data_IF_152303297092
#
_entry.id   IF_152303297092
#
_cell.length_a   1.000
_cell.length_b   1.000
_cell.length_c   1.000
_cell.angle_alpha   90.00
_cell.angle_beta   90.00
_cell.angle_gamma   90.00
#
_symmetry.space_group_name_H-M   'P 1'
#
loop_
_entity.id
_entity.type
_entity.pdbx_description
1 polymer ?
#
# COMPACT_ATOMS: atom_id res chain seq x y z
N UNK A 1 -23.35 56.84 -17.69
CA UNK A 1 -21.96 57.59 -18.43
C UNK A 1 -20.95 56.91 -17.57
N UNK A 2 -20.67 57.25 -16.32
CA UNK A 2 -19.70 57.16 -14.79
C UNK A 2 -19.69 55.55 -15.01
N UNK A 3 -20.54 54.80 -14.90
CA UNK A 3 -20.58 53.21 -14.49
C UNK A 3 -19.76 52.63 -15.34
N UNK A 4 -19.74 52.55 -17.29
CA UNK A 4 -19.60 52.52 -18.30
C UNK A 4 -17.71 52.52 -18.49
N UNK A 5 -17.62 54.24 -17.80
CA UNK A 5 -16.11 54.28 -17.88
C UNK A 5 -15.21 53.73 -16.48
N UNK A 6 -16.09 53.43 -15.07
CA UNK A 6 -15.49 52.85 -14.87
C UNK A 6 -15.13 51.14 -14.83
N UNK A 7 -15.90 50.71 -15.59
CA UNK A 7 -15.71 49.28 -16.33
C UNK A 7 -14.90 49.10 -17.37
N UNK A 8 -14.73 50.53 -18.28
CA UNK A 8 -14.02 50.56 -19.14
C UNK A 8 -12.50 50.55 -18.90
N UNK A 9 -12.25 51.27 -17.80
CA UNK A 9 -10.64 51.40 -17.11
C UNK A 9 -10.63 50.06 -15.71
N UNK A 10 -11.17 49.29 -15.75
CA UNK A 10 -11.51 47.93 -14.86
C UNK A 10 -10.97 46.64 -15.81
N UNK A 11 -11.78 46.70 -17.03
CA UNK A 11 -11.66 46.20 -18.20
C UNK A 11 -9.70 46.01 -18.65
N UNK A 12 -9.76 47.36 -18.78
CA UNK A 12 -8.17 47.57 -19.21
C UNK A 12 -7.24 46.79 -17.93
N UNK A 13 -7.83 47.37 -16.73
CA UNK A 13 -6.83 47.03 -15.91
C UNK A 13 -6.66 45.29 -15.60
N UNK A 14 -7.35 44.29 -16.10
CA UNK A 14 -7.70 42.87 -16.09
C UNK A 14 -6.85 42.60 -17.45
N UNK A 15 -6.97 43.15 -18.24
CA UNK A 15 -6.26 43.18 -19.85
C UNK A 15 -4.84 43.22 -19.42
N UNK A 16 -4.16 44.13 -19.08
CA UNK A 16 -3.17 44.47 -18.71
C UNK A 16 -2.45 43.07 -17.61
N UNK A 17 -2.87 43.05 -16.81
CA UNK A 17 -2.60 42.11 -16.03
C UNK A 17 -2.46 40.58 -16.42
N UNK A 18 -3.57 40.49 -16.65
CA UNK A 18 -3.81 39.19 -17.75
C UNK A 18 -2.38 38.59 -19.11
N UNK A 19 -2.22 40.21 -19.49
CA UNK A 19 -1.68 39.60 -20.84
C UNK A 19 0.11 39.61 -20.25
N UNK A 20 0.26 40.29 -19.16
CA UNK A 20 2.13 39.72 -18.48
C UNK A 20 1.55 38.92 -17.58
N UNK A 21 0.88 38.13 -17.08
CA UNK A 21 0.92 37.30 -16.19
C UNK A 21 0.98 36.27 -17.11
N UNK A 22 0.05 36.04 -17.79
CA UNK A 22 0.33 34.74 -18.78
C UNK A 22 1.59 34.46 -19.79
N UNK A 23 2.10 35.74 -20.04
CA UNK A 23 3.39 35.53 -21.08
C UNK A 23 4.54 35.56 -19.74
N UNK A 24 4.36 35.45 -18.63
CA UNK A 24 5.62 34.90 -17.83
C UNK A 24 5.30 34.04 -17.18
N UNK A 25 4.18 33.20 -16.99
CA UNK A 25 4.12 31.77 -16.99
C UNK A 25 4.19 31.02 -17.59
N UNK A 26 3.95 31.35 -19.04
CA UNK A 26 4.41 30.91 -20.56
C UNK A 26 6.15 30.33 -20.25
N UNK A 27 6.76 31.76 -19.97
CA UNK A 27 8.10 31.63 -20.29
C UNK A 27 8.79 30.14 -19.04
N UNK A 28 7.89 30.43 -17.63
CA UNK A 28 8.01 29.96 -16.91
C UNK A 28 7.93 28.39 -16.71
N UNK A 29 6.82 27.76 -16.97
CA UNK A 29 6.47 26.60 -17.68
C UNK A 29 7.70 26.33 -19.34
N UNK A 30 8.13 26.69 -19.80
CA UNK A 30 8.47 26.45 -21.10
C UNK A 30 10.46 26.10 -20.07
N UNK A 31 10.58 26.80 -19.36
CA UNK A 31 11.69 26.30 -18.26
C UNK A 31 11.68 25.06 -17.19
N UNK A 32 10.74 24.86 -16.86
CA UNK A 32 10.24 23.81 -16.27
C UNK A 32 10.45 22.41 -16.51
N UNK A 33 9.63 22.25 -18.58
CA UNK A 33 9.51 21.21 -19.54
C UNK A 33 10.84 20.88 -19.44
N UNK A 34 11.49 22.04 -19.95
CA UNK A 34 12.78 22.09 -20.48
C UNK A 34 13.70 21.30 -19.62
N UNK A 35 13.63 21.60 -18.36
CA UNK A 35 14.48 21.04 -16.62
C UNK A 35 13.62 19.54 -17.10
N UNK A 36 12.58 19.35 -16.75
CA UNK A 36 11.87 18.20 -16.87
C UNK A 36 12.27 16.94 -17.99
N UNK A 37 11.99 17.46 -18.99
CA UNK A 37 12.90 16.89 -20.36
C UNK A 37 14.59 16.54 -20.42
N UNK A 38 14.95 17.59 -19.82
CA UNK A 38 16.89 17.26 -19.74
C UNK A 38 17.28 16.15 -18.94
N UNK A 39 16.59 14.86 -18.28
CA UNK A 39 16.87 13.87 -17.77
C UNK A 39 16.95 13.73 -16.15
N UNK A 40 16.32 14.95 -16.02
CA UNK A 40 16.71 15.09 -14.44
C UNK A 40 16.24 13.99 -13.12
N UNK A 41 16.85 13.63 -12.33
CA UNK A 41 15.76 12.70 -11.51
C UNK A 41 14.94 12.99 -10.79
N UNK A 42 13.52 12.42 -10.99
CA UNK A 42 12.54 12.70 -10.62
C UNK A 42 12.69 13.07 -9.09
N UNK A 43 13.27 12.99 -7.66
CA UNK A 43 13.42 13.26 -6.65
C UNK A 43 13.93 14.50 -6.85
N UNK A 44 14.81 14.82 -7.36
CA UNK A 44 16.01 15.72 -7.37
C UNK A 44 15.21 16.77 -7.79
N UNK A 45 14.38 16.89 -8.64
CA UNK A 45 14.01 17.79 -9.37
C UNK A 45 12.52 17.90 -8.31
N UNK A 46 11.80 17.06 -7.43
CA UNK A 46 10.98 17.46 -7.01
C UNK A 46 11.22 18.21 -5.62
N UNK A 47 12.69 18.41 -4.90
CA UNK A 47 13.25 19.11 -3.87
C UNK A 47 13.50 20.83 -4.42
N UNK A 48 13.77 20.61 -5.87
CA UNK A 48 14.27 22.04 -6.38
C UNK A 48 12.67 22.97 -6.80
N UNK A 49 11.93 22.15 -7.22
CA UNK A 49 10.56 22.49 -7.45
C UNK A 49 9.36 22.44 -6.24
N UNK A 50 9.76 21.91 -5.49
CA UNK A 50 8.52 22.09 -4.09
C UNK A 50 9.11 23.79 -3.64
N UNK A 51 10.09 24.11 -3.73
CA UNK A 51 10.49 25.52 -3.04
C UNK A 51 9.90 26.95 -4.23
N UNK A 52 9.52 26.11 -5.16
CA UNK A 52 9.51 27.33 -6.67
C UNK A 52 7.92 27.66 -6.43
N UNK A 53 6.70 27.98 -6.06
CA UNK A 53 5.25 27.97 -5.42
C UNK A 53 4.72 28.61 -7.37
N UNK A 54 5.61 28.83 -8.07
CA UNK A 54 4.76 29.97 -8.92
C UNK A 54 4.74 29.09 -10.46
N UNK A 55 4.33 27.97 -10.38
CA UNK A 55 4.49 27.35 -12.04
C UNK A 55 3.15 25.93 -11.91
N UNK A 56 2.08 26.11 -13.08
CA UNK A 56 1.00 24.75 -12.94
C UNK A 56 1.54 23.96 -13.35
N UNK A 57 2.41 23.52 -14.11
CA UNK A 57 2.70 22.20 -14.51
C UNK A 57 3.82 21.78 -13.06
N UNK A 58 4.80 22.43 -12.44
CA UNK A 58 5.05 21.72 -11.36
C UNK A 58 4.40 21.01 -10.10
N UNK A 59 3.11 22.20 -10.39
CA UNK A 59 2.07 21.91 -8.98
C UNK A 59 1.52 20.74 -9.21
N UNK A 60 1.19 19.90 -10.67
CA UNK A 60 0.77 19.01 -11.10
C UNK A 60 1.86 17.76 -10.84
N UNK A 61 3.15 18.50 -10.96
CA UNK A 61 3.78 17.33 -10.83
C UNK A 61 4.17 17.02 -9.50
N UNK A 62 4.06 17.85 -8.45
CA UNK A 62 4.25 17.80 -7.09
C UNK A 62 2.95 17.25 -6.58
N UNK A 63 2.03 17.33 -6.99
CA UNK A 63 0.42 16.31 -7.12
C UNK A 63 0.85 14.64 -7.06
N UNK A 64 1.69 14.58 -8.14
CA UNK A 64 1.77 12.83 -8.50
C UNK A 64 2.89 12.36 -7.77
N UNK A 65 3.78 13.55 -7.46
CA UNK A 65 4.92 12.98 -6.82
C UNK A 65 4.73 12.40 -4.75
N UNK A 66 3.63 13.59 -4.85
CA UNK A 66 3.17 13.69 -3.21
C UNK A 66 2.31 12.05 -3.11
N UNK A 67 1.62 11.96 -4.05
CA UNK A 67 0.89 10.58 -3.88
C UNK A 67 1.19 9.50 -4.05
N UNK A 68 2.86 9.11 -4.97
CA UNK A 68 3.45 8.51 -5.20
C UNK A 68 4.13 8.01 -3.96
N UNK A 69 5.02 9.24 -3.47
CA UNK A 69 5.37 8.95 -1.93
C UNK A 69 4.81 8.33 -0.99
N UNK A 70 3.24 8.84 -0.85
CA UNK A 70 2.51 8.61 0.23
C UNK A 70 2.30 6.98 0.02
N UNK A 71 2.22 6.42 -0.90
CA UNK A 71 1.81 4.98 -1.35
C UNK A 71 2.46 3.97 -0.59
N UNK A 72 4.53 4.43 -1.49
CA UNK A 72 5.50 4.20 -0.76
C UNK A 72 5.75 3.72 0.97
N UNK A 73 5.34 4.70 1.58
CA UNK A 73 5.05 4.23 3.02
C UNK A 73 3.98 3.36 3.98
N UNK A 74 3.20 3.08 2.85
CA UNK A 74 2.05 2.06 3.28
C UNK A 74 2.52 0.49 2.57
N UNK A 75 2.91 -0.07 2.97
CA UNK A 75 2.49 -1.56 2.68
C UNK A 75 0.98 -2.04 3.07
N UNK A 76 0.05 -1.84 2.24
CA UNK A 76 -1.02 -2.33 1.85
C UNK A 76 -1.51 -3.40 0.91
N UNK A 77 -2.15 -4.42 1.18
CA UNK A 77 -2.35 -5.45 0.38
C UNK A 77 -2.81 -5.46 -1.11
N UNK A 78 -2.39 -6.64 -1.83
CA UNK A 78 -1.95 -6.30 -3.80
C UNK A 78 -3.92 -6.20 -3.89
N UNK A 79 -4.65 -6.37 -3.78
CA UNK A 79 -6.08 -6.22 -4.07
C UNK A 79 -6.76 -4.81 -4.39
N UNK A 80 -6.35 -3.77 -4.29
CA UNK A 80 -6.29 -2.39 -4.54
C UNK A 80 -5.73 -1.50 -5.72
N UNK A 81 -4.71 -2.49 -6.51
CA UNK A 81 -3.37 -1.92 -7.43
C UNK A 81 -4.62 -1.01 -8.19
N UNK A 82 -5.64 -1.65 -8.91
CA UNK A 82 -6.00 -0.65 -9.96
C UNK A 82 -6.85 0.76 -9.95
N UNK A 83 -6.29 1.25 -8.69
CA UNK A 83 -7.07 2.38 -7.91
C UNK A 83 -6.30 3.22 -7.50
N UNK A 84 -4.83 2.91 -7.82
CA UNK A 84 -3.67 3.79 -7.81
C UNK A 84 -3.48 4.45 -8.19
N UNK A 85 -3.19 3.85 -9.79
CA UNK A 85 -3.00 4.53 -10.91
C UNK A 85 -3.98 5.75 -11.07
N UNK A 86 -5.27 5.32 -10.79
CA UNK A 86 -6.37 5.96 -11.01
C UNK A 86 -6.07 7.76 -9.88
N UNK A 87 -5.77 7.26 -8.85
CA UNK A 87 -5.71 8.23 -7.88
C UNK A 87 -4.51 9.06 -7.87
N UNK A 88 -3.58 8.76 -8.77
CA UNK A 88 -2.32 9.63 -9.03
C UNK A 88 -2.71 10.38 -10.24
N UNK A 89 -3.38 9.91 -10.79
CA UNK A 89 -3.80 10.68 -12.17
C UNK A 89 -5.25 12.01 -11.36
N UNK A 90 -5.79 11.15 -10.67
CA UNK A 90 -6.76 12.17 -10.47
C UNK A 90 -6.52 13.38 -9.46
N UNK A 91 -5.44 12.97 -9.15
CA UNK A 91 -5.33 14.52 -7.87
C UNK A 91 -4.17 14.99 -9.20
N UNK A 92 -3.51 14.31 -10.17
CA UNK A 92 -2.72 15.24 -11.17
C UNK A 92 -4.32 16.24 -11.73
N UNK A 93 -5.08 16.00 -11.95
CA UNK A 93 -6.35 16.68 -12.75
C UNK A 93 -6.79 17.61 -11.45
N UNK A 94 -7.32 16.96 -10.13
CA UNK A 94 -7.61 17.95 -9.09
C UNK A 94 -6.85 19.34 -9.37
N UNK A 95 -5.25 19.22 -9.39
CA UNK A 95 -4.95 20.12 -9.36
C UNK A 95 -4.70 21.27 -10.64
N UNK A 96 -4.85 20.46 -12.06
CA UNK A 96 -5.22 21.22 -13.02
C UNK A 96 -5.87 21.78 -13.21
N UNK A 97 -7.95 21.46 -12.74
CA UNK A 97 -8.90 22.18 -12.95
C UNK A 97 -8.78 23.36 -12.10
N UNK A 98 -8.00 23.01 -10.79
CA UNK A 98 -7.82 24.04 -9.64
C UNK A 98 -7.28 25.67 -10.22
N UNK A 99 -5.81 24.81 -10.81
CA UNK A 99 -5.24 26.32 -11.29
C UNK A 99 -5.72 27.16 -13.04
N UNK A 100 -6.25 25.75 -13.45
CA UNK A 100 -7.02 26.51 -14.63
C UNK A 100 -8.55 27.10 -14.02
N UNK A 101 -9.08 27.16 -13.42
CA UNK A 101 -10.27 28.18 -12.36
C UNK A 101 -9.77 29.23 -12.18
N UNK A 102 -8.33 28.93 -11.28
CA UNK A 102 -7.13 30.28 -11.26
C UNK A 102 -6.94 31.29 -12.53
N UNK A 103 -6.53 30.99 -13.44
CA UNK A 103 -6.49 31.30 -14.74
C UNK A 103 -7.89 32.32 -15.05
N UNK A 104 -8.81 31.53 -15.32
CA UNK A 104 -9.72 31.82 -15.82
C UNK A 104 -10.43 32.63 -14.95
N UNK A 105 -9.70 33.63 -13.60
CA UNK A 105 -10.64 34.14 -12.51
C UNK A 105 -10.87 35.50 -13.86
N UNK A 106 -11.50 36.67 -13.23
CA UNK A 106 -11.96 37.67 -14.13
C UNK A 106 -11.75 37.53 -15.53
N UNK A 107 -11.66 36.78 -16.02
CA UNK A 107 -12.05 36.62 -17.91
C UNK A 107 -13.84 36.89 -17.92
N UNK A 108 -13.93 36.05 -16.62
CA UNK A 108 -16.13 36.50 -16.75
C UNK A 108 -16.51 37.78 -16.28
N UNK A 109 -15.42 38.96 -16.27
CA UNK A 109 -16.10 40.15 -16.14
C UNK A 109 -15.86 41.22 -17.74
N UNK A 110 -14.70 40.32 -18.62
CA UNK A 110 -14.57 40.44 -19.37
C UNK A 110 -16.13 40.50 -21.00
N UNK A 111 -16.36 39.00 -21.06
CA UNK A 111 -17.28 38.45 -21.24
C UNK A 111 -18.50 39.46 -20.94
N UNK A 112 -19.03 39.65 -19.90
CA UNK A 112 -20.01 40.42 -19.57
C UNK A 112 -20.21 41.98 -19.66
N UNK A 113 -18.83 42.58 -19.46
CA UNK A 113 -18.59 43.98 -20.37
C UNK A 113 -18.60 44.05 -21.60
N UNK A 114 -17.93 42.68 -22.34
CA UNK A 114 -18.12 42.54 -23.94
C UNK A 114 -19.56 42.45 -24.53
N UNK A 115 -20.43 42.12 -23.81
CA UNK A 115 -21.52 41.82 -23.89
C UNK A 115 -22.65 42.54 -23.67
N UNK A 116 -22.95 43.16 -22.55
CA UNK A 116 -23.60 44.39 -21.45
C UNK A 116 -23.09 45.83 -21.82
N UNK A 117 -22.22 46.20 -22.47
CA UNK A 117 -21.47 47.68 -22.36
C UNK A 117 -22.55 48.15 -23.45
N UNK A 118 -22.60 47.36 -24.65
CA UNK A 118 -23.16 48.45 -25.70
C UNK A 118 -24.77 48.50 -25.97
N UNK A 119 -25.41 47.91 -25.00
CA UNK A 119 -26.79 47.57 -24.19
C UNK A 119 -26.86 48.80 -23.43
N UNK A 120 -26.38 49.17 -22.70
CA UNK A 120 -26.04 50.16 -21.50
C UNK A 120 -25.66 51.62 -21.79
N UNK A 121 -24.91 51.63 -23.19
CA UNK A 121 -24.50 52.56 -24.12
C UNK A 121 -26.43 53.06 -24.84
N UNK A 122 -26.71 52.21 -25.69
CA UNK A 122 -27.87 52.48 -25.92
C UNK A 122 -28.75 53.08 -25.40
N UNK A 123 -29.15 52.09 -23.95
CA UNK A 123 -30.11 52.87 -22.73
C UNK A 123 -29.65 54.25 -22.49
N UNK A 124 -28.40 54.43 -22.41
CA UNK A 124 -28.16 56.25 -22.29
C UNK A 124 -28.89 56.77 -23.31
N UNK A 125 -28.28 56.25 -24.40
CA UNK A 125 -29.23 57.10 -25.85
C UNK A 125 -30.35 57.15 -25.76
N UNK A 126 -31.46 56.23 -25.49
CA UNK A 126 -32.64 56.84 -25.54
C UNK A 126 -33.21 57.06 -24.43
N UNK A 127 -32.69 57.50 -23.18
CA UNK A 127 -33.16 58.18 -21.97
C UNK A 127 -32.16 59.69 -22.04
N UNK A 128 -31.44 59.81 -22.76
CA UNK A 128 -30.84 61.17 -23.38
C UNK A 128 -31.77 61.51 -24.13
N UNK A 129 -32.36 60.64 -25.04
CA UNK A 129 -33.01 61.56 -25.77
C UNK A 129 -34.54 61.53 -25.57
N UNK A 130 -34.74 60.96 -24.54
CA UNK A 130 -35.92 60.65 -24.13
C UNK A 130 -35.95 62.30 -23.15
N UNK A 131 -35.18 62.33 -22.06
CA UNK A 131 -35.20 64.03 -21.21
C UNK A 131 -35.08 64.94 -22.23
N UNK A 132 -34.57 65.06 -23.30
CA UNK A 132 -34.15 66.31 -24.43
C UNK A 132 -35.51 66.60 -25.10
N UNK A 133 -36.61 65.02 -25.14
CA UNK A 133 -37.61 65.95 -25.92
C UNK A 133 -39.06 66.37 -24.78
N UNK A 134 -38.46 65.84 -23.56
CA UNK A 134 -39.72 66.15 -22.43
C UNK A 134 -39.09 67.73 -21.76
N UNK A 135 -38.20 68.07 -22.11
CA UNK A 135 -37.51 69.76 -22.05
C UNK A 135 -38.30 70.63 -23.16
N UNK A 136 -37.96 69.94 -24.34
CA UNK A 136 -38.77 70.92 -25.38
C UNK A 136 -40.53 71.00 -24.76
N UNK A 137 -40.80 69.70 -24.55
CA UNK A 137 -42.59 70.05 -24.16
C UNK A 137 -42.83 70.84 -23.10
N UNK A 138 -41.89 71.19 -22.07
CA UNK A 138 -41.78 71.91 -20.66
C UNK A 138 -41.61 72.84 -21.21
N UNK A 139 -40.36 73.68 -21.96
CA UNK A 139 -40.11 74.47 -22.57
C UNK A 139 -41.09 75.54 -23.85
N UNK A 140 -41.63 74.92 -24.11
CA UNK A 140 -42.63 75.36 -25.18
C UNK A 140 -41.51 75.83 -26.53
N UNK A 141 -40.43 75.48 -26.82
CA UNK A 141 -39.19 76.04 -27.88
C UNK A 141 -39.05 75.07 -27.94
N UNK A 142 -39.62 74.89 -29.92
CA UNK A 142 -39.07 74.31 -30.13
C UNK A 142 -37.67 74.13 -31.46
N UNK A 143 -37.04 75.26 -30.37
CA UNK A 143 -35.72 75.61 -31.12
C UNK A 143 -34.95 74.27 -31.57
N UNK A 144 -34.57 73.54 -32.24
CA UNK A 144 -33.33 72.76 -32.34
C UNK A 144 -32.24 73.02 -31.47
N UNK A 145 -31.37 74.16 -31.54
CA UNK A 145 -30.48 74.60 -30.82
C UNK A 145 -30.41 74.39 -28.99
N UNK A 146 -32.21 74.53 -28.41
CA UNK A 146 -31.68 73.71 -27.22
C UNK A 146 -31.84 72.58 -26.76
N UNK A 147 -31.97 71.43 -28.11
CA UNK A 147 -31.79 70.25 -27.76
C UNK A 147 -30.76 69.33 -27.93
N UNK A 148 -29.92 70.00 -28.93
CA UNK A 148 -28.36 69.59 -29.23
C UNK A 148 -27.90 69.39 -28.99
N UNK A 149 -27.66 69.80 -27.59
CA UNK A 149 -26.29 69.11 -26.83
C UNK A 149 -26.72 67.89 -25.68
N UNK A 150 -28.13 67.67 -25.64
CA UNK A 150 -28.69 66.53 -24.79
C UNK A 150 -29.04 65.33 -25.76
N UNK A 151 -28.70 65.48 -27.16
CA UNK A 151 -28.62 64.16 -28.34
C UNK A 151 -27.37 63.64 -28.12
N UNK A 152 -26.31 65.01 -28.21
CA UNK A 152 -24.67 65.11 -28.55
C UNK A 152 -24.16 64.45 -27.13
N UNK A 153 -24.99 64.45 -26.07
CA UNK A 153 -24.76 63.46 -24.79
C UNK A 153 -25.01 61.93 -24.96
N UNK A 154 -26.34 62.51 -25.21
CA UNK A 154 -26.98 60.73 -25.73
C UNK A 154 -26.14 59.86 -26.40
N UNK A 155 -25.94 60.30 -27.35
CA UNK A 155 -24.99 59.92 -28.15
C UNK A 155 -23.44 59.12 -28.21
N UNK A 156 -23.09 60.23 -27.18
CA UNK A 156 -21.96 60.21 -26.68
C UNK A 156 -21.67 58.82 -26.04
N UNK A 157 -22.79 58.22 -25.12
CA UNK A 157 -23.42 57.26 -24.13
C UNK A 157 -23.01 55.95 -25.33
N UNK A 158 -23.32 56.20 -26.43
CA UNK A 158 -23.53 54.63 -27.25
C UNK A 158 -21.91 54.66 -27.55
N UNK A 159 -21.23 55.85 -27.90
CA UNK A 159 -19.62 55.60 -28.32
C UNK A 159 -19.04 54.95 -26.92
N UNK A 160 -18.93 55.74 -26.12
CA UNK A 160 -18.53 54.76 -24.71
C UNK A 160 -18.69 53.47 -24.52
N UNK A 161 -20.03 53.24 -24.64
CA UNK A 161 -20.28 52.06 -24.74
C UNK A 161 -19.47 50.87 -25.58
N UNK A 162 -19.36 51.49 -26.68
CA UNK A 162 -18.88 50.31 -27.98
C UNK A 162 -17.57 50.80 -27.13
N UNK A 163 -16.78 51.69 -26.69
CA UNK A 163 -15.48 51.85 -26.46
C UNK A 163 -14.79 50.81 -25.80
N UNK A 164 -15.64 50.95 -24.52
CA UNK A 164 -15.68 49.90 -23.60
C UNK A 164 -15.88 48.53 -24.31
N UNK A 165 -16.85 47.89 -24.94
CA UNK A 165 -17.26 46.76 -25.65
C UNK A 165 -15.95 46.09 -26.80
N UNK A 166 -15.63 46.76 -27.19
CA UNK A 166 -14.73 46.44 -28.55
C UNK A 166 -13.21 45.71 -27.78
N UNK A 167 -13.14 45.92 -26.88
CA UNK A 167 -11.64 45.65 -26.95
C UNK A 167 -12.22 44.55 -25.84
N UNK A 168 -12.71 44.72 -25.04
CA UNK A 168 -13.32 43.61 -24.09
C UNK A 168 -13.23 42.56 -24.81
N UNK A 169 -14.57 42.30 -26.01
CA UNK A 169 -14.25 40.96 -27.05
C UNK A 169 -13.22 40.66 -27.66
N UNK A 170 -12.34 41.41 -27.97
CA UNK A 170 -11.28 40.75 -28.43
C UNK A 170 -10.25 40.54 -27.81
N UNK A 171 -9.94 40.91 -26.56
CA UNK A 171 -8.95 40.77 -25.49
C UNK A 171 -9.39 39.44 -24.71
N UNK A 172 -11.08 39.17 -24.42
CA UNK A 172 -11.32 37.78 -23.96
C UNK A 172 -11.24 36.55 -24.72
N UNK A 173 -11.32 36.94 -26.30
CA UNK A 173 -10.77 36.00 -27.46
C UNK A 173 -9.81 35.33 -27.62
N UNK A 174 -8.77 36.63 -27.19
CA UNK A 174 -7.46 36.37 -26.95
C UNK A 174 -7.30 35.48 -26.03
N UNK A 175 -7.35 35.65 -25.03
CA UNK A 175 -6.79 35.31 -23.37
C UNK A 175 -7.55 34.00 -23.38
N UNK A 176 -8.66 33.66 -23.57
CA UNK A 176 -9.58 32.53 -23.91
C UNK A 176 -8.42 31.54 -24.29
N UNK A 177 -8.17 31.90 -25.75
CA UNK A 177 -7.63 31.07 -26.41
C UNK A 177 -6.25 30.56 -26.33
N UNK A 178 -5.53 31.74 -24.88
CA UNK A 178 -4.01 31.39 -24.69
C UNK A 178 -4.26 30.50 -23.31
N UNK A 179 -5.12 30.76 -22.74
CA UNK A 179 -5.47 29.91 -21.44
C UNK A 179 -5.78 28.43 -22.21
N UNK A 180 -6.72 28.22 -23.12
CA UNK A 180 -7.19 26.75 -23.58
C UNK A 180 -5.68 25.95 -23.99
N UNK A 181 -4.49 27.17 -24.58
CA UNK A 181 -3.15 26.55 -24.79
C UNK A 181 -2.47 25.98 -23.93
N UNK A 182 -2.49 26.71 -22.29
CA UNK A 182 -2.20 26.61 -20.93
C UNK A 182 -2.66 25.34 -20.74
N UNK A 183 -3.97 24.65 -20.65
CA UNK A 183 -5.03 23.92 -20.54
C UNK A 183 -4.05 22.38 -21.31
N UNK A 184 -4.09 22.82 -22.25
CA UNK A 184 -3.53 21.77 -23.45
C UNK A 184 -2.14 21.00 -23.20
N UNK A 185 -1.32 22.21 -22.45
CA UNK A 185 -0.34 21.71 -22.61
C UNK A 185 -0.20 21.00 -21.06
N UNK A 186 -0.87 21.46 -20.26
CA UNK A 186 -0.84 20.66 -19.04
C UNK A 186 -1.74 19.19 -19.04
N UNK A 187 -2.07 18.94 -19.63
CA UNK A 187 -3.09 17.52 -20.37
C UNK A 187 -2.12 16.36 -20.89
N UNK A 188 -0.86 17.43 -21.83
CA UNK A 188 0.04 16.91 -22.85
C UNK A 188 0.73 16.49 -21.62
N UNK A 189 1.52 17.31 -20.63
CA UNK A 189 2.26 16.67 -19.72
C UNK A 189 1.90 15.70 -18.86
N UNK A 190 0.55 15.95 -18.14
CA UNK A 190 0.08 14.80 -17.86
C UNK A 190 -0.13 13.46 -18.28
N UNK A 191 -0.39 13.61 -19.58
CA UNK A 191 0.10 12.04 -20.09
C UNK A 191 1.26 11.97 -20.16
N UNK A 192 2.17 12.05 -20.39
CA UNK A 192 3.35 12.23 -20.22
C UNK A 192 4.37 12.00 -19.14
N UNK A 193 4.23 12.75 -18.27
CA UNK A 193 3.85 11.90 -16.41
C UNK A 193 3.50 10.68 -16.18
N UNK A 194 2.08 10.30 -16.61
CA UNK A 194 1.50 9.23 -16.27
C UNK A 194 1.87 8.44 -17.05
N UNK A 195 2.89 8.25 -18.38
CA UNK A 195 3.25 7.22 -19.16
C UNK A 195 4.91 7.09 -18.29
N UNK A 196 5.71 7.42 -17.79
CA UNK A 196 6.63 7.89 -17.19
C UNK A 196 6.52 7.30 -16.21
N UNK A 197 5.18 7.22 -15.43
CA UNK A 197 5.49 6.70 -13.67
C UNK A 197 4.90 5.52 -13.59
N UNK A 198 4.08 5.05 -14.70
CA UNK A 198 3.42 4.19 -15.08
C UNK A 198 4.73 2.99 -15.65
N UNK A 199 5.90 3.16 -16.37
CA UNK A 199 6.57 2.54 -16.69
C UNK A 199 7.64 2.40 -15.30
N UNK A 200 7.90 3.34 -14.83
CA UNK A 200 8.98 3.49 -13.58
C UNK A 200 8.17 2.48 -12.51
N UNK A 201 6.66 2.29 -12.42
CA UNK A 201 5.91 1.57 -11.05
C UNK A 201 6.20 -0.12 -12.04
N UNK A 202 6.35 -0.24 -13.05
CA UNK A 202 6.02 -1.54 -13.47
C UNK A 202 7.45 -2.31 -13.69
N UNK A 203 8.57 -1.61 -13.91
CA UNK A 203 10.21 -1.80 -13.54
C UNK A 203 10.04 -2.71 -12.44
N UNK A 204 10.09 -1.49 -11.61
CA UNK A 204 9.68 -1.47 -9.62
C UNK A 204 9.18 -2.83 -9.10
N UNK A 205 7.84 -3.57 -10.01
CA UNK A 205 6.91 -4.45 -9.94
C UNK A 205 7.53 -6.26 -10.60
N UNK A 206 8.69 -5.82 -11.83
CA UNK A 206 9.28 -6.80 -12.07
C UNK A 206 10.45 -7.25 -11.65
N UNK A 207 11.25 -6.35 -10.68
CA UNK A 207 12.30 -6.67 -10.10
C UNK A 207 12.08 -7.37 -8.60
N UNK A 208 10.47 -6.58 -8.22
CA UNK A 208 10.39 -7.37 -6.77
C UNK A 208 9.48 -9.04 -7.33
N UNK A 209 9.14 -9.03 -8.48
CA UNK A 209 8.51 -10.53 -8.30
C UNK A 209 9.38 -11.54 -8.83
N UNK A 210 10.51 -10.64 -9.45
CA UNK A 210 11.74 -11.35 -9.86
C UNK A 210 12.85 -12.35 -8.71
N UNK A 211 12.09 -11.64 -8.12
CA UNK A 211 12.80 -12.17 -6.35
C UNK A 211 11.91 -13.31 -5.28
N UNK A 212 10.47 -13.41 -6.11
CA UNK A 212 9.89 -14.04 -5.68
C UNK A 212 10.00 -15.38 -6.44
N UNK A 213 10.61 -16.29 -6.47
CA UNK A 213 10.63 -17.50 -6.46
C UNK A 213 9.96 -18.41 -6.34
N UNK A 214 8.77 -18.86 -7.25
CA UNK A 214 8.22 -19.97 -6.99
C UNK A 214 8.44 -21.11 -6.91
N UNK A 215 8.39 -22.06 -5.90
CA UNK A 215 9.43 -23.37 -5.74
C UNK A 215 8.49 -24.31 -6.66
N UNK A 216 8.89 -24.99 -7.55
CA UNK A 216 8.44 -25.61 -8.80
C UNK A 216 7.97 -27.12 -8.22
N UNK A 217 7.11 -27.26 -7.73
CA UNK A 217 6.50 -28.73 -6.69
C UNK A 217 6.70 -29.56 -7.80
N UNK A 218 6.04 -29.42 -9.02
CA UNK A 218 5.79 -30.47 -10.00
C UNK A 218 6.75 -31.77 -9.93
N UNK A 219 8.35 -31.45 -9.74
CA UNK A 219 9.15 -32.39 -9.89
C UNK A 219 9.20 -33.00 -8.39
N UNK A 220 9.38 -32.32 -7.46
CA UNK A 220 8.79 -32.94 -6.32
C UNK A 220 7.74 -34.03 -6.01
N UNK A 221 6.48 -33.52 -6.46
CA UNK A 221 5.54 -34.71 -6.56
C UNK A 221 5.84 -36.16 -7.17
N UNK A 222 6.35 -35.82 -8.20
CA UNK A 222 7.14 -37.46 -9.25
C UNK A 222 7.67 -37.86 -8.33
N UNK A 223 8.72 -37.34 -8.25
CA UNK A 223 9.85 -37.91 -6.80
C UNK A 223 9.03 -38.70 -5.89
N UNK A 224 8.11 -37.88 -5.20
CA UNK A 224 7.04 -38.26 -4.02
C UNK A 224 6.81 -39.24 -4.57
N UNK A 225 5.82 -39.54 -5.43
CA UNK A 225 5.13 -40.50 -6.49
C UNK A 225 5.88 -41.81 -6.39
N UNK A 226 7.19 -41.53 -6.92
CA UNK A 226 7.90 -42.71 -7.16
C UNK A 226 8.45 -43.31 -5.92
N UNK A 227 9.01 -42.49 -5.28
CA UNK A 227 9.28 -43.27 -3.79
C UNK A 227 7.73 -44.30 -2.93
N UNK A 228 6.61 -43.47 -3.64
CA UNK A 228 5.86 -44.39 -2.76
C UNK A 228 5.57 -45.53 -3.42
N UNK A 229 5.72 -45.47 -5.06
CA UNK A 229 5.61 -46.99 -5.57
C UNK A 229 6.63 -47.62 -5.11
N UNK A 230 7.76 -47.42 -5.17
CA UNK A 230 8.74 -48.15 -4.54
C UNK A 230 8.62 -48.78 -2.99
N UNK A 231 8.07 -48.29 -2.21
CA UNK A 231 8.16 -48.46 -1.30
C UNK A 231 6.73 -49.78 -0.89
N UNK A 232 5.57 -49.50 -1.90
CA UNK A 232 4.27 -50.59 -2.45
C UNK A 232 5.02 -51.75 -2.65
N UNK A 233 5.82 -51.40 -3.88
CA UNK A 233 6.31 -52.80 -4.26
C UNK A 233 7.35 -53.17 -3.24
N UNK A 234 7.93 -53.00 -3.16
CA UNK A 234 8.97 -54.10 -2.11
C UNK A 234 9.10 -54.26 -0.89
N UNK A 235 7.50 -53.59 -0.04
CA UNK A 235 6.76 -53.75 1.07
C UNK A 235 6.53 -55.41 1.09
N UNK A 236 5.74 -56.17 -0.18
CA UNK A 236 5.27 -57.62 0.18
C UNK A 236 6.50 -58.13 -0.41
N UNK A 237 7.83 -58.40 -0.82
CA UNK A 237 8.91 -58.86 -0.77
C UNK A 237 9.53 -59.00 0.46
N UNK A 238 9.75 -58.72 1.78
CA UNK A 238 9.89 -58.43 2.60
C UNK A 238 8.74 -59.54 3.53
N UNK A 239 7.98 -60.17 3.22
CA UNK A 239 7.01 -60.68 4.04
C UNK A 239 7.03 -62.14 3.03
N UNK A 240 7.62 -62.49 2.19
CA UNK A 240 7.57 -63.96 1.35
C UNK A 240 9.09 -64.29 1.85
N UNK A 241 9.25 -64.70 2.73
CA UNK A 241 10.13 -66.15 3.37
C UNK A 241 9.64 -67.41 2.94
N UNK A 242 10.49 -67.91 1.99
CA UNK A 242 9.76 -69.56 1.58
C UNK A 242 10.39 -70.19 2.92
N UNK A 243 9.27 -71.10 3.29
CA UNK A 243 9.32 -71.97 4.40
C UNK A 243 9.93 -73.40 3.96
N UNK A 244 11.38 -73.30 4.27
CA UNK A 244 12.11 -74.35 4.50
C UNK A 244 12.35 -75.18 5.59
N UNK A 245 11.77 -76.79 5.35
CA UNK A 245 12.15 -77.18 6.79
C UNK A 245 13.17 -77.93 6.96
N UNK A 246 13.80 -77.51 8.50
CA UNK A 246 15.27 -77.74 8.44
C UNK A 246 14.88 -78.67 9.74
N UNK A 247 15.56 -80.34 9.62
CA UNK A 247 15.62 -81.18 10.36
C UNK A 247 16.04 -80.93 11.99
N UNK A 248 15.40 -81.46 12.92
CA UNK A 248 15.91 -80.95 14.15
C UNK A 248 17.41 -81.31 14.75
N UNK A 249 18.14 -80.37 14.91
CA UNK A 249 19.33 -80.58 15.48
C UNK A 249 19.24 -80.34 17.31
N UNK A 250 19.57 -80.97 18.25
CA UNK A 250 19.78 -80.47 19.53
C UNK A 250 20.83 -79.68 19.86
N UNK A 251 20.73 -77.97 20.07
CA UNK A 251 21.43 -77.49 20.01
C UNK A 251 20.83 -76.35 20.87
N UNK A 252 21.04 -76.55 22.48
CA UNK A 252 20.67 -75.16 23.30
C UNK A 252 21.25 -73.92 22.73
N UNK A 253 20.08 -72.94 22.58
CA UNK A 253 20.62 -71.57 22.31
C UNK A 253 21.23 -70.87 23.43
N UNK A 254 22.50 -70.54 23.09
CA UNK A 254 23.02 -69.49 24.05
C UNK A 254 22.07 -68.16 24.52
N UNK A 255 21.66 -69.02 26.04
CA UNK A 255 20.90 -67.76 26.42
C UNK A 255 21.73 -66.48 26.96
N UNK A 256 21.68 -65.55 26.50
CA UNK A 256 22.16 -64.40 26.48
C UNK A 256 20.82 -62.97 26.44
N UNK A 257 20.08 -62.98 26.99
CA UNK A 257 19.20 -62.18 26.97
C UNK A 257 19.36 -61.81 28.67
N UNK A 258 19.81 -60.78 28.67
CA UNK A 258 20.18 -59.66 29.97
C UNK A 258 18.51 -59.27 30.17
N UNK A 259 17.32 -59.99 30.77
CA UNK A 259 16.80 -59.42 31.10
C UNK A 259 16.98 -58.36 32.18
N UNK A 260 16.42 -57.27 32.26
CA UNK A 260 15.84 -55.91 32.61
C UNK A 260 15.62 -56.20 34.28
N UNK A 261 16.63 -56.18 35.32
CA UNK A 261 16.34 -56.46 36.42
C UNK A 261 15.42 -55.27 36.60
N UNK A 262 14.41 -55.82 37.38
CA UNK A 262 13.21 -54.13 37.97
C UNK A 262 12.93 -55.16 39.19
N UNK A 263 13.01 -53.67 40.13
CA UNK A 263 12.51 -53.51 41.33
C UNK A 263 11.17 -52.97 41.79
N UNK A 264 10.01 -53.05 41.54
CA UNK A 264 9.07 -52.66 41.58
C UNK A 264 8.34 -52.47 43.04
N UNK A 265 8.27 -51.19 43.67
CA UNK A 265 6.97 -51.15 45.02
C UNK A 265 5.81 -50.51 44.30
N UNK A 266 4.68 -51.86 44.86
CA UNK A 266 3.18 -51.28 44.90
C UNK A 266 2.79 -50.02 45.88
N UNK A 267 1.55 -49.64 46.02
CA UNK A 267 0.64 -48.69 46.57
C UNK A 267 0.40 -48.95 48.05
N UNK A 268 0.94 -50.24 48.48
CA UNK A 268 1.16 -50.47 50.02
C UNK A 268 2.46 -50.79 50.41
N UNK A 269 3.73 -50.21 50.02
CA UNK A 269 5.10 -50.28 50.15
C UNK A 269 5.73 -51.86 49.98
N UNK A 270 5.04 -52.81 49.51
CA UNK A 270 5.45 -54.30 49.41
C UNK A 270 6.51 -53.94 47.99
N UNK A 271 7.38 -54.59 47.88
CA UNK A 271 8.67 -54.62 47.37
C UNK A 271 8.60 -56.06 46.56
N UNK A 272 9.14 -56.09 44.91
CA UNK A 272 8.86 -57.35 44.07
C UNK A 272 10.04 -56.97 43.68
N UNK A 273 10.79 -58.19 43.44
CA UNK A 273 12.17 -57.91 42.14
C UNK A 273 11.44 -58.99 41.35
N UNK A 274 11.22 -58.51 39.89
CA UNK A 274 10.76 -59.21 38.85
C UNK A 274 9.41 -59.15 39.14
N UNK A 275 8.70 -60.12 39.33
CA UNK A 275 7.76 -61.17 39.69
C UNK A 275 7.42 -61.54 41.16
N UNK A 276 8.38 -61.27 42.07
CA UNK A 276 8.63 -62.49 43.18
C UNK A 276 8.51 -60.98 44.58
N UNK A 277 7.72 -61.73 45.32
CA UNK A 277 7.66 -60.49 46.86
C UNK A 277 8.63 -61.14 47.62
N UNK A 278 9.57 -60.14 47.77
CA UNK A 278 10.48 -59.94 48.46
C UNK A 278 10.24 -59.29 49.97
N UNK A 279 11.08 -59.93 51.37
CA UNK A 279 10.78 -58.81 52.68
C UNK A 279 11.81 -57.78 52.75
N UNK A 280 11.91 -56.47 52.85
CA UNK A 280 13.08 -55.48 52.73
C UNK A 280 14.45 -55.85 53.31
N UNK A 281 14.32 -56.90 54.56
CA UNK A 281 15.90 -57.13 54.94
C UNK A 281 16.20 -58.01 54.16
N UNK A 282 15.74 -58.79 52.91
CA UNK A 282 16.12 -60.11 52.18
C UNK A 282 16.68 -59.48 50.77
N UNK A 283 16.02 -58.30 50.68
CA UNK A 283 16.34 -57.35 49.33
C UNK A 283 18.13 -57.53 49.28
N UNK A 284 19.07 -56.63 49.82
CA UNK A 284 20.45 -56.32 49.85
C UNK A 284 20.84 -57.68 49.43
N UNK A 285 20.76 -58.83 50.17
CA UNK A 285 21.32 -60.60 50.37
C UNK A 285 20.98 -60.76 48.88
N UNK A 286 19.62 -60.91 48.74
CA UNK A 286 19.47 -61.33 47.10
C UNK A 286 20.01 -60.67 45.68
N UNK A 287 19.99 -59.12 46.18
CA UNK A 287 20.72 -58.18 44.82
C UNK A 287 22.28 -58.82 44.99
N UNK A 288 23.15 -58.38 46.36
CA UNK A 288 24.22 -59.18 45.81
C UNK A 288 25.08 -60.36 45.76
N UNK A 289 23.83 -61.52 45.72
CA UNK A 289 24.02 -62.70 45.41
C UNK A 289 24.09 -62.69 43.46
N UNK A 290 22.90 -61.62 42.99
CA UNK A 290 22.70 -61.91 41.58
C UNK A 290 23.82 -60.89 40.95
N UNK A 291 24.68 -59.88 41.63
CA UNK A 291 25.48 -59.16 41.63
C UNK A 291 26.96 -60.04 41.28
N UNK A 292 26.89 -61.06 41.99
CA UNK A 292 28.31 -62.16 41.62
C UNK A 292 28.12 -62.50 40.64
N UNK A 293 26.83 -62.83 40.19
CA UNK A 293 26.69 -63.99 38.18
C UNK A 293 26.60 -62.61 37.29
N UNK A 294 26.53 -61.46 37.41
CA UNK A 294 26.03 -60.15 36.25
C UNK A 294 26.87 -58.81 36.85
N UNK A 295 28.08 -58.71 36.51
CA UNK A 295 28.48 -58.15 37.04
C UNK A 295 28.52 -56.34 35.77
N UNK A 296 27.51 -55.59 36.60
CA UNK A 296 27.60 -54.10 35.86
C UNK A 296 26.40 -54.56 35.10
N UNK A 297 25.23 -54.96 35.47
CA UNK A 297 23.87 -55.12 35.02
C UNK A 297 23.32 -53.78 35.68
N UNK A 298 22.46 -53.04 34.84
CA UNK A 298 21.52 -52.16 35.28
C UNK A 298 20.23 -52.36 36.45
N UNK A 299 19.78 -51.71 36.90
CA UNK A 299 18.70 -51.97 37.84
C UNK A 299 17.49 -50.92 37.97
N UNK A 300 16.75 -51.08 37.20
CA UNK A 300 15.37 -50.05 36.93
C UNK A 300 14.96 -50.50 38.60
N UNK A 301 13.89 -49.47 38.75
CA UNK A 301 13.11 -49.08 39.87
C UNK A 301 11.32 -48.72 38.94
N UNK A 302 10.58 -48.93 39.24
CA UNK A 302 9.36 -49.11 39.18
C UNK A 302 8.31 -49.08 40.28
N UNK A 303 8.03 -47.10 40.70
CA UNK A 303 7.14 -47.11 41.68
C UNK A 303 6.04 -46.87 41.36
N UNK A 304 4.83 -47.42 41.47
CA UNK A 304 3.48 -47.03 42.10
C UNK A 304 3.38 -45.75 42.22
N UNK A 305 2.15 -44.81 41.32
CA UNK A 305 2.03 -43.36 41.83
C UNK A 305 1.52 -42.87 42.90
N UNK A 306 1.23 -43.60 43.90
CA UNK A 306 0.45 -43.60 45.03
C UNK A 306 1.83 -43.32 46.33
N UNK A 307 3.26 -44.37 45.65
CA UNK A 307 4.10 -44.69 46.67
C UNK A 307 4.91 -42.96 47.04
N UNK A 308 5.27 -42.62 48.94
CA UNK A 308 6.03 -41.63 49.07
C UNK A 308 7.28 -41.57 48.74
N UNK A 309 7.98 -40.49 47.60
CA UNK A 309 8.91 -40.19 47.58
C UNK A 309 10.35 -41.01 48.27
N UNK A 310 9.73 -41.16 50.48
CA UNK A 310 10.67 -41.30 50.52
C UNK A 310 11.42 -42.90 50.76
N UNK A 311 10.18 -43.29 50.27
CA UNK A 311 10.42 -45.09 50.34
C UNK A 311 10.97 -45.71 49.02
N UNK A 312 11.32 -44.49 48.12
CA UNK A 312 11.50 -44.97 46.32
C UNK A 312 13.58 -44.68 46.71
N UNK A 313 13.29 -43.82 47.57
CA UNK A 313 14.90 -43.13 48.20
C UNK A 313 15.32 -44.29 48.90
N UNK A 314 14.39 -44.74 50.16
CA UNK A 314 15.26 -45.77 50.84
C UNK A 314 15.46 -47.14 50.41
N UNK A 315 14.30 -47.50 48.98
CA UNK A 315 14.89 -48.65 48.16
C UNK A 315 16.18 -48.44 47.28
N UNK A 316 16.59 -46.91 46.78
CA UNK A 316 17.45 -46.73 46.01
C UNK A 316 18.75 -46.93 46.63
N UNK A 317 18.97 -46.56 47.93
CA UNK A 317 19.90 -46.91 49.06
C UNK A 317 20.44 -48.30 49.13
N UNK A 318 19.34 -48.80 49.47
CA UNK A 318 19.78 -50.56 49.53
C UNK A 318 20.28 -51.01 47.88
N UNK A 319 19.83 -50.86 47.17
CA UNK A 319 20.26 -51.12 45.93
C UNK A 319 21.80 -50.75 45.84
N UNK A 320 21.77 -49.53 45.71
CA UNK A 320 23.81 -49.02 45.93
C UNK A 320 24.14 -49.62 47.13
N UNK A 321 23.60 -49.62 48.42
CA UNK A 321 24.68 -50.24 49.13
C UNK A 321 24.85 -51.83 49.18
N UNK A 322 23.95 -52.82 47.71
CA UNK A 322 24.11 -53.64 47.67
C UNK A 322 24.86 -54.11 46.08
N UNK A 323 25.65 -52.96 45.86
CA UNK A 323 27.06 -52.71 44.49
C UNK A 323 26.70 -52.31 43.50
N UNK A 324 25.32 -52.06 42.88
CA UNK A 324 24.46 -51.53 41.57
C UNK A 324 24.82 -49.79 41.55
N UNK A 325 25.54 -49.69 41.03
CA UNK A 325 25.91 -48.19 40.31
C UNK A 325 24.99 -47.85 39.53
N UNK A 326 24.31 -48.53 38.55
CA UNK A 326 23.84 -47.83 37.77
C UNK A 326 22.33 -47.88 38.04
N UNK A 327 21.41 -46.91 38.95
CA UNK A 327 19.92 -47.25 39.26
C UNK A 327 19.57 -46.31 38.06
N UNK A 328 18.07 -46.63 37.55
CA UNK A 328 17.19 -45.94 36.75
C UNK A 328 15.59 -45.66 36.87
N UNK A 329 15.63 -44.68 37.75
CA UNK A 329 13.76 -44.93 37.96
C UNK A 329 13.09 -44.60 36.65
N UNK A 330 11.92 -45.76 36.18
CA UNK A 330 11.33 -45.68 35.42
C UNK A 330 9.81 -45.41 35.29
N UNK A 331 9.44 -43.81 35.22
CA UNK A 331 7.74 -43.62 35.33
C UNK A 331 6.84 -44.82 34.90
N UNK A 332 5.80 -45.19 34.83
CA UNK A 332 5.00 -45.67 33.82
C UNK A 332 4.12 -44.60 32.98
N UNK A 333 4.39 -44.56 32.05
CA UNK A 333 3.74 -43.75 30.76
C UNK A 333 2.78 -45.21 30.47
N UNK A 334 1.10 -43.85 30.63
CA UNK A 334 -0.02 -45.27 30.98
C UNK A 334 -0.02 -45.90 28.77
N UNK A 335 0.44 -47.07 29.40
CA UNK A 335 -0.10 -48.12 28.21
C UNK A 335 -1.76 -47.46 27.52
N UNK A 336 -1.34 -47.13 26.56
CA UNK A 336 -2.35 -46.73 25.79
C UNK A 336 -2.30 -48.47 24.66
N UNK A 337 -3.48 -49.43 25.57
CA UNK A 337 -3.87 -50.31 25.15
C UNK A 337 -5.37 -50.32 24.09
N UNK A 338 -5.60 -50.21 23.10
CA UNK A 338 -6.50 -50.05 22.42
C UNK A 338 -7.77 -50.33 22.61
#
# INVERSE_FOLDING_TARGET
>A
MLLLVIASIWAWAVIIDKLVNLSQLRKRMAVFEATFWSGAVLDQLYESVKRAINNPLAAVFIAAMNECKRQNSKNLNDTLKISHKERIIQSMYLVKNREMERLEQNLGFLATTASSAPFIGLFGTVWGIMHSFQSIAASKNTSLAVVAPGIAEALLATAIGLFAAIPAVIFYNYLSTQITKVHNKMDDFISELNSILSRAIDEERITRNNLASEINVTPLVDVMLVLLIIFMITSPMLVSGINVDLPETTSSPLSGQDEPLVVSINNKGELYLLETKISRKHLASKLSDILKEKKGARIFIRGDKNVSYGEVVEVVAEIHAAGFSKVALVSNIKSNEK
#
